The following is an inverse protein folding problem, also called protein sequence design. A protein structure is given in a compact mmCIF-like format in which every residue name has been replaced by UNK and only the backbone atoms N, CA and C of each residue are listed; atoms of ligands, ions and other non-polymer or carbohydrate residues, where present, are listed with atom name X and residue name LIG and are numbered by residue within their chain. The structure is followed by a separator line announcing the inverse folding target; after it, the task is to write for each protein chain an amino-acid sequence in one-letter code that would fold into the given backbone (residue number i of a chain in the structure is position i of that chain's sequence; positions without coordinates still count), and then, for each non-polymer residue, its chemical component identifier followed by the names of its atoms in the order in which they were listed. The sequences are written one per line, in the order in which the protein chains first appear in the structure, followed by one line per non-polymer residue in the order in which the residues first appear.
data_IF_042225082135
#
_entry.id   IF_042225082135
#
_cell.length_a   1.000
_cell.length_b   1.000
_cell.length_c   1.000
_cell.angle_alpha   90.00
_cell.angle_beta   90.00
_cell.angle_gamma   90.00
#
_symmetry.space_group_name_H-M   'P 1'
#
loop_
_entity.id
_entity.type
_entity.pdbx_description
1 polymer ?
#
# COMPACT_ATOMS: atom_id res chain seq x y z
N UNK A 1 4.54 -24.55 3.06
CA UNK A 1 5.12 -23.22 2.84
C UNK A 1 5.90 -23.38 4.34
N UNK A 2 6.06 -23.55 5.22
CA UNK A 2 7.49 -23.65 5.95
C UNK A 2 7.44 -21.77 6.72
N UNK A 3 6.76 -20.91 6.16
CA UNK A 3 6.74 -19.54 6.59
C UNK A 3 6.08 -19.28 7.96
N UNK A 4 5.15 -20.39 8.17
CA UNK A 4 4.59 -20.12 9.59
C UNK A 4 4.72 -21.50 10.21
N UNK A 5 5.31 -21.86 11.21
CA UNK A 5 5.70 -23.01 12.18
C UNK A 5 4.63 -22.80 13.30
N UNK A 6 4.20 -24.45 13.87
CA UNK A 6 3.51 -24.35 14.41
C UNK A 6 2.12 -25.63 14.35
N UNK A 7 1.56 -25.95 15.44
CA UNK A 7 0.76 -27.15 15.27
C UNK A 7 -0.41 -26.75 15.62
N UNK A 8 -0.88 -25.85 15.76
CA UNK A 8 -1.77 -25.22 16.21
C UNK A 8 -2.31 -24.00 15.25
N UNK A 9 -3.34 -23.48 14.68
CA UNK A 9 -3.54 -22.09 14.32
C UNK A 9 -3.12 -21.12 15.04
N UNK A 10 -3.63 -21.07 16.69
CA UNK A 10 -2.89 -20.59 17.58
C UNK A 10 -1.67 -19.80 17.43
N UNK A 11 -1.04 -20.82 17.81
CA UNK A 11 0.89 -21.39 17.39
C UNK A 11 1.13 -20.63 16.16
N UNK A 12 0.24 -20.96 15.22
CA UNK A 12 0.50 -19.82 13.97
C UNK A 12 0.38 -18.91 13.99
N UNK A 13 -1.09 -18.29 14.27
CA UNK A 13 -1.00 -16.75 14.56
C UNK A 13 -0.04 -16.03 15.43
N UNK A 14 0.00 -16.57 16.50
CA UNK A 14 1.07 -16.01 17.28
C UNK A 14 2.60 -15.30 16.68
N UNK A 15 2.81 -16.53 15.81
CA UNK A 15 4.12 -17.20 14.85
C UNK A 15 4.21 -16.06 13.52
N UNK A 16 3.51 -15.69 13.16
CA UNK A 16 3.13 -14.63 12.09
C UNK A 16 2.86 -13.44 12.30
N UNK A 17 1.78 -13.31 13.57
CA UNK A 17 1.85 -11.70 14.57
C UNK A 17 3.58 -11.57 14.55
N UNK A 18 4.19 -12.15 15.43
CA UNK A 18 5.74 -11.76 15.72
C UNK A 18 6.48 -11.48 14.55
N UNK A 19 6.71 -12.45 13.13
CA UNK A 19 7.10 -11.90 12.13
C UNK A 19 6.50 -10.65 11.36
N UNK A 20 5.47 -10.56 11.04
CA UNK A 20 4.79 -8.87 11.02
C UNK A 20 5.29 -8.00 11.74
N UNK A 21 5.49 -8.01 12.97
CA UNK A 21 6.34 -7.04 13.98
C UNK A 21 7.46 -6.85 13.74
N UNK A 22 8.85 -8.18 13.46
CA UNK A 22 10.08 -8.25 12.98
C UNK A 22 10.06 -7.30 11.70
N UNK A 23 9.03 -6.99 10.56
CA UNK A 23 9.17 -6.60 9.66
C UNK A 23 8.78 -4.64 9.61
N UNK A 24 8.19 -4.15 10.94
CA UNK A 24 8.06 -2.61 11.77
C UNK A 24 6.25 -2.29 11.34
N UNK A 25 5.82 -3.84 11.00
CA UNK A 25 4.18 -3.74 11.17
C UNK A 25 3.83 -3.89 13.01
N UNK A 26 3.44 -2.61 13.59
CA UNK A 26 3.14 -2.26 15.05
C UNK A 26 1.87 -3.38 15.26
N UNK A 27 1.84 -3.69 16.49
CA UNK A 27 0.80 -4.33 17.33
C UNK A 27 -0.37 -3.27 16.63
N UNK A 28 -0.62 -1.71 16.83
CA UNK A 28 -1.73 -0.86 16.72
C UNK A 28 -1.73 -1.41 15.32
N UNK A 29 -0.72 -1.22 14.18
CA UNK A 29 -0.83 -1.70 12.79
C UNK A 29 -1.75 -2.59 12.27
N UNK A 30 -1.24 -3.99 13.53
CA UNK A 30 -1.78 -5.28 13.20
C UNK A 30 -3.77 -5.16 13.32
N UNK A 31 -3.47 -4.53 14.50
CA UNK A 31 -5.08 -4.38 14.41
C UNK A 31 -6.13 -4.28 13.75
N UNK A 32 -5.76 -3.06 12.82
CA UNK A 32 -5.95 -2.38 11.64
C UNK A 32 -5.87 -3.02 10.23
N UNK A 33 -4.72 -4.37 10.39
CA UNK A 33 -4.44 -5.17 8.44
C UNK A 33 -5.29 -5.77 8.50
N UNK A 34 -6.38 -6.53 9.78
CA UNK A 34 -8.17 -7.22 8.88
C UNK A 34 -9.03 -6.50 8.26
N UNK A 35 -8.79 -4.92 8.35
CA UNK A 35 -9.56 -4.10 7.70
C UNK A 35 -9.07 -4.41 5.82
N UNK A 36 -7.37 -3.84 5.92
CA UNK A 36 -6.84 -4.23 4.73
C UNK A 36 -6.64 -5.84 3.97
N UNK A 37 -7.35 -6.08 4.92
CA UNK A 37 -7.40 -7.97 4.14
C UNK A 37 -9.04 -7.89 3.71
N UNK A 38 -9.94 -7.79 4.78
CA UNK A 38 -11.14 -7.53 4.12
C UNK A 38 -11.60 -6.90 3.31
N UNK A 39 -10.99 -5.55 2.47
CA UNK A 39 -11.38 -5.13 1.50
C UNK A 39 -10.73 -5.73 0.51
N UNK A 40 -9.72 -6.47 0.51
CA UNK A 40 -8.60 -7.27 -0.50
C UNK A 40 -7.55 -6.31 -1.16
N UNK A 41 -7.40 -5.44 0.02
CA UNK A 41 -6.53 -4.24 -0.45
C UNK A 41 -5.22 -4.64 -0.88
N UNK A 42 -4.43 -5.53 -0.25
CA UNK A 42 -3.33 -5.78 -0.61
C UNK A 42 -2.82 -6.34 -1.48
N UNK A 43 -3.84 -7.12 -2.13
CA UNK A 43 -3.98 -8.12 -3.55
C UNK A 43 -3.95 -7.06 -4.20
N UNK A 44 -5.08 -5.82 -4.04
CA UNK A 44 -5.25 -4.66 -5.05
C UNK A 44 -4.20 -3.92 -5.51
N UNK A 45 -3.35 -3.64 -4.75
CA UNK A 45 -2.25 -2.57 -4.90
C UNK A 45 -0.70 -3.80 -5.48
N UNK A 46 -1.04 -4.74 -4.78
CA UNK A 46 0.28 -5.81 -4.94
C UNK A 46 0.00 -6.10 -6.47
N UNK A 47 -1.07 -6.46 -7.06
CA UNK A 47 -1.30 -6.88 -8.48
C UNK A 47 -1.10 -5.97 -9.30
N UNK A 48 -1.78 -4.62 -9.43
CA UNK A 48 -1.45 -3.62 -9.57
C UNK A 48 -0.04 -3.16 -10.41
N UNK A 49 0.34 -3.01 -9.06
CA UNK A 49 2.09 -2.57 -9.23
C UNK A 49 2.76 -3.60 -10.03
N UNK A 50 2.62 -4.72 -9.58
CA UNK A 50 3.23 -6.05 -9.87
C UNK A 50 3.32 -5.52 -12.10
N UNK A 51 1.43 -5.73 -12.48
CA UNK A 51 1.62 -5.43 -13.82
C UNK A 51 2.23 -4.42 -14.18
N UNK A 52 2.17 -3.02 -13.43
CA UNK A 52 2.69 -1.36 -13.75
C UNK A 52 4.05 -2.27 -14.38
N UNK A 53 5.04 -2.51 -12.95
CA UNK A 53 6.28 -2.60 -12.98
C UNK A 53 6.86 -3.61 -13.62
N UNK A 54 6.22 -4.90 -14.65
CA UNK A 54 6.90 -5.55 -15.52
C UNK A 54 6.38 -5.27 -16.93
N UNK A 55 5.60 -3.54 -16.81
CA UNK A 55 5.92 -3.08 -18.38
C UNK A 55 5.49 -4.21 -19.41
N UNK A 56 4.41 -4.95 -19.27
CA UNK A 56 3.86 -5.38 -20.13
C UNK A 56 2.03 -4.90 -20.22
N UNK A 57 1.64 -5.42 -21.27
CA UNK A 57 0.44 -5.34 -21.96
C UNK A 57 -0.75 -5.82 -21.02
N UNK A 58 -2.10 -5.40 -20.89
CA UNK A 58 -3.31 -6.11 -20.03
C UNK A 58 -3.18 -7.25 -21.03
N UNK A 59 -2.96 -7.69 -22.07
CA UNK A 59 -3.14 -8.98 -22.27
C UNK A 59 -1.93 -9.95 -22.27
N UNK A 60 -1.63 -9.28 -20.86
CA UNK A 60 -0.27 -10.18 -20.49
C UNK A 60 -0.21 -10.48 -19.24
N UNK A 61 -1.13 -10.85 -18.58
CA UNK A 61 -1.69 -10.69 -16.78
C UNK A 61 -0.42 -10.99 -15.99
N UNK A 62 0.49 -10.24 -15.45
CA UNK A 62 1.20 -10.70 -14.58
C UNK A 62 0.92 -11.53 -13.02
N UNK A 63 0.97 -13.14 -13.18
CA UNK A 63 0.93 -14.22 -12.31
C UNK A 63 -1.00 -14.15 -12.40
N UNK A 64 -1.38 -14.23 -13.60
CA UNK A 64 -2.77 -14.51 -13.91
C UNK A 64 -4.29 -13.52 -13.51
N UNK A 65 -3.20 -12.45 -12.71
CA UNK A 65 -4.32 -11.34 -12.50
C UNK A 65 -4.71 -10.52 -13.51
N UNK A 66 -6.23 -10.15 -13.56
CA UNK A 66 -6.97 -9.43 -14.71
C UNK A 66 -8.00 -8.57 -14.23
N UNK A 67 -8.57 -7.61 -14.96
CA UNK A 67 -9.19 -6.96 -14.78
C UNK A 67 -10.72 -6.79 -15.40
N UNK A 68 -11.87 -6.66 -15.05
CA UNK A 68 -13.03 -6.54 -16.04
C UNK A 68 -14.51 -6.05 -15.13
N UNK A 69 -15.19 -5.67 -15.85
CA UNK A 69 -16.42 -5.84 -15.53
C UNK A 69 -16.71 -7.48 -15.11
N UNK A 70 -17.83 -7.70 -14.53
CA UNK A 70 -18.19 -8.93 -14.72
C UNK A 70 -20.03 -9.16 -14.49
N UNK A 71 -20.29 -10.13 -15.31
CA UNK A 71 -22.11 -10.47 -15.49
C UNK A 71 -22.48 -10.65 -14.37
N UNK A 72 -23.50 -11.10 -13.72
CA UNK A 72 -24.17 -11.88 -13.38
C UNK A 72 -23.77 -13.46 -12.52
N UNK A 73 -22.86 -14.26 -13.50
CA UNK A 73 -22.33 -15.47 -13.75
C UNK A 73 -21.11 -15.15 -13.60
N UNK A 74 -20.56 -13.86 -12.85
CA UNK A 74 -19.57 -13.60 -12.28
C UNK A 74 -18.35 -13.52 -14.00
N UNK A 75 -18.37 -13.48 -15.06
CA UNK A 75 -18.09 -14.25 -16.56
C UNK A 75 -17.33 -12.48 -16.55
N UNK A 76 -15.98 -12.34 -16.99
CA UNK A 76 -15.93 -10.74 -17.69
C UNK A 76 -16.91 -10.57 -18.75
N UNK A 77 -17.10 -9.18 -19.01
CA UNK A 77 -18.12 -8.62 -20.03
C UNK A 77 -17.58 -7.55 -20.25
N UNK A 78 -17.95 -7.32 -21.79
CA UNK A 78 -17.79 -5.42 -22.04
C UNK A 78 -18.48 -4.98 -21.09
N UNK A 79 -17.46 -3.61 -20.74
CA UNK A 79 -18.12 -2.87 -20.21
C UNK A 79 -19.40 -1.35 -21.01
N UNK A 80 -19.95 -0.72 -20.62
CA UNK A 80 -20.71 0.08 -21.00
C UNK A 80 -20.21 1.39 -21.74
N UNK A 81 -20.53 2.47 -22.25
CA UNK A 81 -20.26 3.74 -22.20
C UNK A 81 -20.23 4.16 -20.60
N UNK A 82 -21.52 4.17 -20.73
CA UNK A 82 -22.11 4.91 -18.95
C UNK A 82 -21.28 4.57 -17.86
N UNK A 83 -20.82 3.30 -17.96
CA UNK A 83 -20.46 2.57 -16.80
C UNK A 83 -18.73 3.17 -16.96
N UNK A 84 -18.12 3.12 -17.91
CA UNK A 84 -16.50 3.82 -18.07
C UNK A 84 -16.49 5.33 -17.75
N UNK A 85 -18.09 5.92 -18.29
CA UNK A 85 -17.50 7.47 -18.24
C UNK A 85 -17.35 7.58 -16.30
N UNK A 86 -17.60 6.80 -15.33
CA UNK A 86 -17.86 6.55 -14.39
C UNK A 86 -16.05 6.55 -13.81
N UNK A 87 -15.03 5.81 -14.27
CA UNK A 87 -13.85 5.33 -14.11
C UNK A 87 -13.03 6.07 -13.56
N UNK A 88 -12.85 7.55 -14.24
CA UNK A 88 -12.48 8.72 -14.07
C UNK A 88 -12.63 9.50 -12.60
N UNK A 89 -14.05 9.28 -12.27
CA UNK A 89 -14.44 10.48 -11.38
C UNK A 89 -14.44 9.72 -9.63
N UNK A 90 -14.92 8.24 -10.11
CA UNK A 90 -15.63 7.51 -9.14
C UNK A 90 -14.36 6.38 -8.71
N UNK A 91 -13.45 5.67 -9.37
CA UNK A 91 -12.61 4.98 -9.34
C UNK A 91 -11.39 5.18 -8.14
N UNK A 92 -11.60 4.89 -7.71
CA UNK A 92 -10.34 4.72 -6.48
C UNK A 92 -8.55 4.22 -7.54
N UNK A 93 -8.92 3.62 -8.17
CA UNK A 93 -7.91 2.92 -9.49
C UNK A 93 -6.97 1.55 -8.61
N UNK A 94 -8.21 1.47 -7.37
CA UNK A 94 -8.27 -0.04 -6.63
C UNK A 94 -9.48 -0.69 -7.53
N UNK A 95 -9.51 -2.24 -8.03
CA UNK A 95 -10.66 -3.01 -7.77
C UNK A 95 -10.94 -3.22 -6.50
N UNK A 96 -11.97 -3.86 -6.00
CA UNK A 96 -13.09 -3.46 -6.76
C UNK A 96 -13.55 -2.15 -6.85
N UNK A 97 -13.86 -1.30 -7.79
CA UNK A 97 -14.16 -0.13 -8.05
C UNK A 97 -15.24 0.34 -9.32
N UNK A 98 -16.15 1.13 -9.44
CA UNK A 98 -16.53 1.75 -10.42
C UNK A 98 -17.02 0.27 -11.27
N UNK A 99 -17.50 -0.67 -10.61
CA UNK A 99 -17.66 -1.98 -11.45
C UNK A 99 -16.85 -2.80 -11.69
N UNK A 100 -15.57 -2.44 -12.11
CA UNK A 100 -14.36 -2.90 -12.30
C UNK A 100 -14.18 -4.22 -11.14
N UNK A 101 -13.82 -5.33 -11.41
CA UNK A 101 -13.42 -5.91 -10.06
C UNK A 101 -12.30 -6.89 -10.74
N UNK A 102 -11.44 -7.41 -9.64
CA UNK A 102 -10.54 -7.73 -9.82
C UNK A 102 -10.40 -9.78 -10.53
N UNK A 103 -9.61 -10.35 -11.12
CA UNK A 103 -10.09 -11.52 -11.17
C UNK A 103 -8.68 -12.47 -11.32
N UNK A 104 -8.97 -13.96 -10.57
CA UNK A 104 -7.12 -14.21 -9.65
C UNK A 104 -7.33 -15.83 -10.94
N UNK A 105 -6.39 -15.77 -11.87
CA UNK A 105 -6.74 -17.04 -12.61
C UNK A 105 -6.46 -18.29 -12.09
N UNK A 106 -5.48 -17.87 -10.98
CA UNK A 106 -4.81 -19.28 -10.28
C UNK A 106 -6.02 -19.27 -8.64
N UNK A 107 -6.69 -18.26 -8.73
CA UNK A 107 -7.59 -18.90 -7.36
C UNK A 107 -7.69 -20.26 -7.32
N UNK A 108 -7.09 -20.87 -6.18
CA UNK A 108 -7.34 -22.19 -5.90
C UNK A 108 -7.29 -22.93 -4.77
N UNK A 109 -7.82 -24.15 -3.98
CA UNK A 109 -7.80 -24.35 -2.66
C UNK A 109 -8.29 -23.76 -1.61
N UNK A 110 -8.32 -24.15 -0.48
CA UNK A 110 -8.98 -23.48 0.90
C UNK A 110 -8.39 -22.39 1.19
N UNK A 111 -7.29 -21.49 0.50
CA UNK A 111 -7.01 -20.31 0.30
C UNK A 111 -7.12 -19.75 -0.96
N UNK A 112 -7.96 -19.19 -1.49
CA UNK A 112 -8.16 -19.35 -3.11
C UNK A 112 -7.04 -17.81 -3.33
N UNK A 113 -6.83 -16.84 -2.55
CA UNK A 113 -5.74 -16.31 -2.63
C UNK A 113 -4.26 -16.18 -2.69
N UNK A 114 -3.97 -17.62 -2.33
CA UNK A 114 -2.83 -17.65 -1.68
C UNK A 114 -2.24 -18.18 -3.29
N UNK A 115 -2.10 -19.20 -4.25
CA UNK A 115 -1.56 -19.26 -5.36
C UNK A 115 -0.78 -18.28 -6.18
N UNK A 116 -2.12 -16.83 -5.93
CA UNK A 116 -1.88 -15.65 -6.95
C UNK A 116 -0.41 -14.61 -6.05
N UNK A 117 -0.58 -15.20 -5.00
CA UNK A 117 -0.02 -14.32 -3.70
C UNK A 117 1.52 -14.60 -3.71
N UNK A 118 1.79 -15.63 -3.83
CA UNK A 118 3.07 -17.14 -4.00
C UNK A 118 3.86 -16.68 -5.56
N UNK A 119 2.82 -16.82 -6.60
CA UNK A 119 3.50 -16.20 -7.76
C UNK A 119 3.86 -14.99 -8.04
N UNK A 120 3.57 -13.66 -7.19
CA UNK A 120 3.65 -12.84 -6.95
C UNK A 120 5.39 -12.61 -6.51
N UNK A 121 5.10 -12.79 -4.98
CA UNK A 121 6.10 -13.15 -4.38
C UNK A 121 7.47 -14.04 -5.01
N UNK A 122 7.06 -15.06 -5.85
CA UNK A 122 8.01 -15.37 -6.24
C UNK A 122 8.76 -15.00 -7.52
N UNK A 123 7.76 -14.16 -8.14
CA UNK A 123 8.41 -13.69 -9.25
C UNK A 123 9.18 -12.32 -9.05
N UNK A 124 9.01 -11.21 -8.11
CA UNK A 124 10.40 -10.45 -7.60
C UNK A 124 11.17 -11.15 -6.97
N UNK A 125 11.98 -12.65 -7.15
CA UNK A 125 12.51 -13.34 -6.42
C UNK A 125 13.61 -14.10 -7.86
N UNK A 126 12.73 -14.41 -8.71
CA UNK A 126 13.26 -15.60 -9.81
C UNK A 126 14.38 -14.61 -10.63
N UNK A 127 15.27 -15.87 -10.62
CA UNK A 127 16.34 -15.70 -11.06
C UNK A 127 16.25 -16.00 -12.57
N UNK A 128 16.80 -15.63 -13.81
CA UNK A 128 16.76 -15.92 -14.93
C UNK A 128 15.53 -15.77 -15.70
N UNK A 129 14.53 -15.04 -14.74
CA UNK A 129 13.05 -14.85 -15.44
C UNK A 129 13.01 -13.47 -16.03
N UNK A 130 13.02 -13.05 -17.20
CA UNK A 130 12.91 -11.75 -18.21
C UNK A 130 11.78 -10.74 -17.56
N UNK A 131 10.86 -11.55 -16.87
CA UNK A 131 9.52 -10.43 -16.67
C UNK A 131 10.01 -10.07 -14.80
N UNK A 132 10.50 -11.13 -14.18
CA UNK A 132 11.47 -10.53 -12.89
C UNK A 132 12.38 -9.67 -13.35
N UNK A 133 12.92 -9.19 -13.87
CA UNK A 133 14.54 -8.70 -14.28
C UNK A 133 13.73 -7.50 -14.83
N UNK A 134 13.29 -7.07 -15.38
CA UNK A 134 12.15 -6.52 -16.16
C UNK A 134 11.09 -5.48 -14.88
N UNK A 135 10.81 -5.91 -14.22
CA UNK A 135 10.07 -5.71 -12.56
C UNK A 135 11.46 -5.23 -11.73
N UNK A 136 12.38 -6.17 -11.61
CA UNK A 136 13.76 -5.60 -10.95
C UNK A 136 14.16 -3.68 -11.12
N UNK A 137 13.94 -3.95 -12.34
CA UNK A 137 14.85 -2.48 -13.36
C UNK A 137 14.01 -1.77 -12.98
N UNK A 138 12.45 -1.61 -13.33
CA UNK A 138 11.96 -0.40 -13.06
C UNK A 138 11.92 0.18 -11.56
N UNK A 139 11.27 -0.91 -10.64
CA UNK A 139 11.81 -0.55 -9.55
C UNK A 139 13.26 0.25 -9.07
N UNK A 140 13.81 -0.62 -9.45
CA UNK A 140 15.65 0.27 -9.00
C UNK A 140 15.11 1.91 -9.63
N UNK A 141 14.75 2.26 -10.92
CA UNK A 141 14.18 3.18 -11.96
C UNK A 141 13.59 4.37 -11.14
N UNK A 142 12.47 3.39 -10.32
CA UNK A 142 12.03 4.67 -9.74
C UNK A 142 11.81 4.66 -8.15
N UNK A 143 13.10 3.88 -7.53
CA UNK A 143 13.40 4.32 -6.46
C UNK A 143 13.38 5.92 -6.24
N UNK A 144 13.27 6.21 -5.06
CA UNK A 144 13.54 7.68 -5.01
C UNK A 144 15.07 8.21 -4.09
N UNK A 145 15.55 8.93 -4.90
CA UNK A 145 16.72 9.55 -3.84
C UNK A 145 16.19 10.15 -2.86
N UNK A 146 17.50 9.55 -1.81
CA UNK A 146 17.09 10.00 -0.28
C UNK A 146 18.07 11.38 0.01
N UNK A 147 18.11 12.28 -1.39
CA UNK A 147 19.17 13.64 -1.79
C UNK A 147 18.09 14.39 -1.72
N UNK A 148 17.00 14.96 -1.60
CA UNK A 148 15.80 15.78 -1.75
C UNK A 148 16.78 16.97 -2.24
N UNK A 149 16.53 17.86 -3.44
CA UNK A 149 16.38 18.87 -3.82
C UNK A 149 15.65 19.90 -3.59
N UNK A 150 14.84 19.54 -2.83
CA UNK A 150 13.88 20.77 -1.87
C UNK A 150 13.36 20.46 -0.60
N UNK A 151 12.65 20.84 -0.20
CA UNK A 151 12.16 20.78 1.10
C UNK A 151 11.34 19.84 1.79
N UNK A 152 11.59 18.84 2.10
CA UNK A 152 10.42 17.79 2.29
C UNK A 152 10.10 17.51 3.73
N UNK A 153 8.90 18.04 3.76
CA UNK A 153 8.17 17.47 5.32
C UNK A 153 6.97 15.97 5.08
N UNK A 154 7.32 14.79 5.31
CA UNK A 154 6.74 14.00 5.50
C UNK A 154 5.80 13.86 7.00
N UNK A 155 4.44 13.68 6.09
CA UNK A 155 3.43 12.96 6.82
C UNK A 155 2.79 12.00 7.38
N UNK A 156 2.98 10.79 8.67
CA UNK A 156 2.81 9.56 8.36
C UNK A 156 1.65 9.36 9.31
N UNK A 157 0.40 8.13 9.05
CA UNK A 157 -0.12 7.54 10.13
C UNK A 157 0.47 6.81 11.10
N UNK A 158 0.57 6.60 12.14
CA UNK A 158 1.19 5.40 13.33
C UNK A 158 0.56 4.16 12.80
N UNK A 159 -0.65 4.18 12.66
CA UNK A 159 -1.14 2.77 12.83
C UNK A 159 -1.24 2.59 10.71
N UNK A 160 -0.71 3.12 9.75
CA UNK A 160 -1.19 2.44 8.86
C UNK A 160 -0.60 0.99 8.35
N UNK A 161 -1.49 0.29 8.15
CA UNK A 161 -1.57 -1.05 7.93
C UNK A 161 -1.35 -1.71 6.17
N UNK A 162 -1.51 -0.74 5.19
CA UNK A 162 -1.60 -0.54 4.03
C UNK A 162 0.02 -0.53 3.48
N UNK A 163 0.67 0.74 3.66
CA UNK A 163 1.94 1.14 3.69
C UNK A 163 2.76 1.70 5.32
N UNK A 164 3.51 0.49 5.56
CA UNK A 164 4.13 0.54 6.70
C UNK A 164 4.93 1.85 7.16
N UNK A 165 4.65 2.11 7.98
CA UNK A 165 5.65 3.63 8.48
C UNK A 165 6.83 3.45 8.61
N UNK A 166 7.21 2.30 9.19
CA UNK A 166 8.61 1.74 9.62
C UNK A 166 9.48 1.53 8.21
N UNK A 167 8.57 1.14 6.87
CA UNK A 167 9.70 1.02 6.09
C UNK A 167 9.29 1.71 5.03
N UNK A 168 8.59 2.89 5.08
CA UNK A 168 8.55 3.87 4.29
C UNK A 168 8.89 5.18 4.98
N UNK A 169 7.80 6.01 5.31
CA UNK A 169 8.36 7.80 5.67
C UNK A 169 9.31 7.52 7.02
N UNK A 170 9.50 6.96 7.82
CA UNK A 170 10.19 6.78 8.69
C UNK A 170 12.38 6.55 8.27
N UNK A 171 11.39 5.31 6.84
CA UNK A 171 13.25 4.72 6.57
C UNK A 171 13.57 5.95 5.47
N UNK A 172 12.68 6.68 4.84
CA UNK A 172 12.75 7.55 4.21
C UNK A 172 13.48 8.83 4.73
N UNK A 173 13.37 9.13 5.97
CA UNK A 173 13.42 10.65 7.14
C UNK A 173 15.00 10.20 7.10
N UNK A 174 15.00 8.89 8.08
CA UNK A 174 15.94 8.11 8.26
C UNK A 174 17.84 8.47 7.31
N UNK A 175 17.31 7.82 6.11
CA UNK A 175 18.50 7.94 4.87
C UNK A 175 18.65 8.74 4.69
N UNK A 176 17.77 10.58 4.57
CA UNK A 176 17.71 11.59 4.03
C UNK A 176 19.29 12.11 4.73
N UNK A 177 18.54 12.18 6.26
CA UNK A 177 19.58 13.07 7.18
C UNK A 177 20.89 11.83 7.78
N UNK A 178 20.80 10.87 7.26
CA UNK A 178 22.09 9.91 7.12
C UNK A 178 22.86 10.53 6.17
N UNK A 179 22.72 11.42 4.83
CA UNK A 179 22.97 12.34 3.75
C UNK A 179 23.05 13.57 4.04
N UNK A 180 23.42 14.00 5.42
CA UNK A 180 23.24 15.53 5.66
C UNK A 180 22.43 16.83 4.97
N UNK A 181 20.75 15.52 4.85
CA UNK A 181 19.89 16.53 4.38
C UNK A 181 19.22 17.33 5.54
N UNK A 182 19.33 18.57 5.58
CA UNK A 182 18.71 19.93 6.47
C UNK A 182 17.55 19.71 6.79
N UNK A 183 16.75 20.19 5.70
CA UNK A 183 15.66 20.29 5.10
C UNK A 183 14.13 19.07 5.17
N UNK A 184 14.32 18.70 5.95
CA UNK A 184 13.70 17.24 6.18
C UNK A 184 13.06 16.81 7.44
N UNK A 185 11.67 16.68 7.57
CA UNK A 185 11.04 16.72 8.52
C UNK A 185 9.77 15.84 9.00
N UNK A 186 9.57 15.43 9.93
CA UNK A 186 8.93 14.45 9.90
C UNK A 186 7.68 14.18 10.61
N UNK A 187 6.46 14.36 11.05
CA UNK A 187 4.50 14.15 11.10
C UNK A 187 4.40 13.07 11.65
N UNK A 188 4.64 12.20 12.96
CA UNK A 188 3.88 11.30 13.39
C UNK A 188 2.05 11.49 13.50
N UNK A 189 1.35 11.17 13.02
CA UNK A 189 0.14 11.00 13.28
C UNK A 189 -0.58 9.84 14.34
N UNK A 190 -0.65 9.71 15.13
CA UNK A 190 -1.01 8.88 16.15
C UNK A 190 -2.27 8.17 15.78
N UNK A 191 -2.77 7.16 15.94
CA UNK A 191 -3.85 7.04 15.84
C UNK A 191 -4.89 7.03 13.76
N UNK A 192 -3.40 7.16 13.30
CA UNK A 192 -4.26 7.48 11.96
C UNK A 192 -3.71 6.40 11.00
N UNK A 193 -4.58 5.70 10.11
CA UNK A 193 -4.38 4.86 8.98
C UNK A 193 -4.27 5.54 7.49
N UNK A 194 -4.33 4.73 6.58
CA UNK A 194 -4.18 5.10 5.39
C UNK A 194 -5.21 5.82 4.47
N UNK A 195 -6.55 5.14 4.82
CA UNK A 195 -7.63 6.11 4.71
C UNK A 195 -8.93 6.60 5.40
N UNK A 196 -8.50 7.83 5.31
CA UNK A 196 -9.81 8.91 6.18
C UNK A 196 -10.99 8.62 5.77
N UNK A 197 -11.35 8.04 4.36
CA UNK A 197 -12.78 8.01 3.83
C UNK A 197 -13.29 6.06 5.12
N UNK A 198 -12.40 5.30 5.81
CA UNK A 198 -12.96 4.26 6.47
C UNK A 198 -12.95 4.81 8.17
N UNK A 199 -12.28 6.07 8.56
CA UNK A 199 -12.59 6.60 10.04
C UNK A 199 -13.99 6.97 10.26
N UNK A 200 -15.19 6.82 9.41
CA UNK A 200 -16.22 7.01 10.16
C UNK A 200 -17.48 5.35 10.45
N UNK A 201 -16.02 4.21 9.29
CA UNK A 201 -17.22 3.09 10.17
C UNK A 201 -17.04 2.47 11.56
N UNK A 202 -18.33 2.02 11.69
CA UNK A 202 -18.47 1.60 13.22
C UNK A 202 -17.27 0.71 13.80
N UNK A 203 -16.42 0.07 13.22
CA UNK A 203 -15.25 -0.57 13.74
C UNK A 203 -14.26 0.43 14.32
N UNK A 204 -13.97 1.62 13.41
CA UNK A 204 -13.14 2.54 14.00
C UNK A 204 -13.53 3.74 14.03
N UNK A 205 -14.83 4.17 14.06
CA UNK A 205 -14.99 5.38 14.94
C UNK A 205 -14.52 5.08 16.57
N UNK A 206 -14.13 6.68 16.73
CA UNK A 206 -13.22 6.74 18.22
C UNK A 206 -12.15 6.27 18.24
N UNK A 207 -11.65 5.47 17.30
CA UNK A 207 -10.34 4.63 17.38
C UNK A 207 -8.70 4.95 16.58
N UNK A 208 -9.60 5.38 15.62
CA UNK A 208 -8.51 6.49 14.38
C UNK A 208 -9.42 7.81 14.47
N UNK A 209 -8.37 8.28 13.73
CA UNK A 209 -8.36 9.61 13.45
C UNK A 209 -7.89 10.35 11.78
N UNK A 210 -8.59 10.99 11.20
CA UNK A 210 -8.06 11.69 9.80
C UNK A 210 -6.60 11.87 10.50
N UNK A 211 -5.84 11.84 8.39
CA UNK A 211 -4.98 12.39 8.70
C UNK A 211 -4.49 13.29 7.45
N UNK A 212 -5.78 13.38 6.68
CA UNK A 212 -5.86 14.89 5.92
C UNK A 212 -5.84 16.36 6.58
N UNK A 213 -6.70 16.10 7.93
CA UNK A 213 -6.37 18.02 8.96
C UNK A 213 -4.71 17.88 9.37
N UNK A 214 -4.14 16.96 9.72
CA UNK A 214 -2.46 17.50 9.89
C UNK A 214 -1.65 17.49 8.61
N UNK A 215 -2.21 16.53 7.58
CA UNK A 215 -1.66 16.66 5.67
C UNK A 215 -1.76 18.15 5.77
N UNK A 216 -3.20 18.90 5.31
CA UNK A 216 -3.53 20.68 4.84
C UNK A 216 -2.47 21.34 6.31
N UNK A 217 -2.16 21.01 7.35
CA UNK A 217 -1.35 21.75 8.14
C UNK A 217 0.04 21.52 7.82
N UNK A 218 0.24 20.97 7.25
CA UNK A 218 1.15 20.22 6.82
C UNK A 218 1.76 21.30 5.70
N UNK A 219 1.13 21.07 5.05
CA UNK A 219 0.70 21.84 3.63
C UNK A 219 1.19 23.89 3.49
N UNK A 220 0.44 23.98 4.84
CA UNK A 220 0.09 25.17 5.31
C UNK A 220 1.46 25.70 5.70
N UNK A 221 2.08 24.66 6.58
CA UNK A 221 3.56 24.95 7.04
C UNK A 221 4.49 25.22 5.91
N UNK A 222 4.87 24.51 4.49
CA UNK A 222 5.62 24.28 3.95
C UNK A 222 5.39 25.67 3.29
N UNK A 223 3.86 25.76 2.76
CA UNK A 223 3.82 27.29 2.07
C UNK A 223 4.41 28.79 2.61
N UNK A 224 4.15 28.47 4.17
CA UNK A 224 4.89 29.49 4.90
C UNK A 224 6.38 29.30 4.93
N UNK A 225 6.95 28.33 4.80
CA UNK A 225 8.41 28.26 4.68
C UNK A 225 8.84 28.49 3.05
N UNK A 226 7.77 28.44 3.13
CA UNK A 226 8.60 29.03 0.96
C UNK A 226 8.36 30.31 0.78
N UNK A 227 7.36 30.92 1.77
CA UNK A 227 7.37 32.48 1.66
C UNK A 227 7.96 32.85 2.83
N UNK A 228 9.30 32.20 3.09
CA UNK A 228 10.15 33.14 3.82
C UNK A 228 10.67 32.58 5.41
N UNK A 229 9.34 31.88 5.87
CA UNK A 229 9.51 31.25 7.24
C UNK A 229 10.50 30.26 7.57
N UNK A 230 10.64 29.87 9.32
CA UNK A 230 11.51 28.53 9.40
C UNK A 230 10.99 27.43 8.70
N UNK A 231 11.83 26.41 8.16
CA UNK A 231 11.43 24.85 7.77
C UNK A 231 10.60 24.67 9.33
N UNK A 232 9.18 23.67 8.94
CA UNK A 232 8.33 23.19 10.44
C UNK A 232 9.44 22.20 10.88
N UNK A 233 9.29 22.01 12.33
CA UNK A 233 9.99 21.06 12.71
C UNK A 233 9.39 19.53 13.32
N UNK A 234 9.98 18.84 13.60
CA UNK A 234 9.65 17.45 13.63
C UNK A 234 8.08 17.47 14.75
N UNK A 235 7.41 16.64 14.59
CA UNK A 235 5.82 16.54 15.51
C UNK A 235 5.60 15.43 15.59
N UNK A 236 4.61 14.84 16.62
CA UNK A 236 4.04 13.56 17.07
C UNK A 236 2.70 14.15 17.46
N UNK A 237 1.42 13.91 16.54
CA UNK A 237 -0.05 14.50 16.68
C UNK A 237 -0.59 13.21 17.11
N UNK A 238 -1.58 13.62 18.09
CA UNK A 238 -2.27 12.68 18.93
C UNK A 238 -3.29 12.68 18.86
#
# INVERSE_FOLDING_TARGET
MGWVRGNTPVEQARLARGRLAMRGMTDDAQVWAGLIQAFDLWRAVVAGYAQAYARVGVEQPVCGYRYAMLDADRQPRVATRAERSLWWSDASGLPPAAGVQMIDTLAEGDDPALPGLLCLHALRRANDDPLAETMRQSLTATRASTQPKVPVLVVHGTVDSLVLMAQTGQAYVAAARRQAVTAIGFWEVRRAQHFDAFVNLPAMAGKVQPLLPPAFEALDQMRAHLDGGPFPADRVID
#
